data_IF_272437850357
#
_entry.id   IF_272437850357
#
_cell.length_a   1.000
_cell.length_b   1.000
_cell.length_c   1.000
_cell.angle_alpha   90.00
_cell.angle_beta   90.00
_cell.angle_gamma   90.00
#
_symmetry.space_group_name_H-M   'P 1'
#
loop_
_entity.id
_entity.type
_entity.pdbx_description
1 polymer ?
#
# COMPACT_ATOMS: atom_id res chain seq x y z
N UNK A 1 -13.60 -4.02 -7.39
CA UNK A 1 -12.37 -4.45 -6.49
C UNK A 1 -12.80 -4.43 -4.79
N UNK A 2 -12.61 -5.76 -4.69
CA UNK A 2 -12.83 -6.19 -2.86
C UNK A 2 -11.41 -5.64 -2.31
N UNK A 3 -11.88 -4.92 -1.13
CA UNK A 3 -11.12 -4.35 0.00
C UNK A 3 -11.72 -5.16 1.38
N UNK A 4 -10.40 -5.44 2.16
CA UNK A 4 -10.37 -6.25 3.62
C UNK A 4 -8.46 -6.19 4.12
N UNK A 5 -8.45 -6.73 4.95
CA UNK A 5 -7.58 -6.60 5.88
C UNK A 5 -6.70 -8.26 5.28
N UNK A 6 -5.49 -8.55 6.00
CA UNK A 6 -5.04 -9.59 6.14
C UNK A 6 -5.38 -10.72 6.84
N UNK A 7 -5.19 -12.08 6.87
CA UNK A 7 -5.53 -12.82 8.15
C UNK A 7 -5.44 -12.32 9.39
N UNK A 8 -6.13 -12.46 10.65
CA UNK A 8 -5.80 -12.23 11.75
C UNK A 8 -4.52 -13.22 12.31
N UNK A 9 -4.10 -12.76 13.00
CA UNK A 9 -2.38 -13.60 13.83
C UNK A 9 -3.09 -15.14 14.52
N UNK A 10 -2.21 -15.93 14.21
CA UNK A 10 -3.21 -16.90 14.68
C UNK A 10 -4.33 -18.18 14.20
N UNK A 11 -4.57 -17.81 13.10
CA UNK A 11 -5.48 -17.94 12.07
C UNK A 11 -4.87 -18.46 10.80
N UNK A 12 -5.46 -19.68 10.00
CA UNK A 12 -5.00 -19.78 8.40
C UNK A 12 -6.05 -19.08 7.64
N UNK A 13 -5.69 -18.98 5.94
CA UNK A 13 -5.94 -17.99 5.68
C UNK A 13 -8.19 -18.61 4.97
N UNK A 14 -7.79 -20.43 5.62
CA UNK A 14 -9.19 -20.82 4.86
C UNK A 14 -10.27 -20.33 6.44
N UNK A 15 -9.47 -20.21 7.59
CA UNK A 15 -10.41 -20.13 8.69
C UNK A 15 -10.56 -18.44 9.50
N UNK A 16 -10.21 -17.43 8.77
CA UNK A 16 -10.52 -16.50 8.49
C UNK A 16 -11.89 -15.72 8.18
N UNK A 17 -12.81 -15.70 8.47
CA UNK A 17 -14.05 -14.72 8.03
C UNK A 17 -14.03 -13.36 7.28
N UNK A 18 -13.11 -12.68 7.59
CA UNK A 18 -12.80 -11.32 7.05
C UNK A 18 -12.19 -11.74 6.15
N UNK A 19 -10.92 -12.33 6.18
CA UNK A 19 -10.11 -12.50 4.61
C UNK A 19 -11.70 -13.33 3.68
N UNK A 20 -11.74 -14.39 4.06
CA UNK A 20 -13.00 -15.16 3.02
C UNK A 20 -14.01 -14.48 2.74
N UNK A 21 -14.48 -13.27 3.43
CA UNK A 21 -15.30 -12.66 2.54
C UNK A 21 -14.61 -11.71 1.35
N UNK A 22 -13.71 -10.93 1.40
CA UNK A 22 -12.64 -10.42 0.36
C UNK A 22 -12.48 -11.64 -0.91
N UNK A 23 -11.93 -12.73 -0.31
CA UNK A 23 -11.75 -13.71 -1.16
C UNK A 23 -12.94 -14.25 -2.42
N UNK A 24 -14.26 -14.52 -1.57
CA UNK A 24 -15.24 -15.20 -2.20
C UNK A 24 -16.61 -13.97 -2.69
N UNK A 25 -16.13 -12.51 -2.78
CA UNK A 25 -16.44 -11.48 -3.67
C UNK A 25 -16.08 -12.14 -5.02
N UNK A 26 -17.37 -12.00 -5.85
CA UNK A 26 -17.59 -11.93 -7.31
C UNK A 26 -16.71 -10.73 -8.05
N UNK A 27 -15.57 -10.45 -7.50
CA UNK A 27 -14.76 -9.19 -8.60
C UNK A 27 -13.32 -9.68 -9.28
N UNK A 28 -12.71 -9.03 -9.69
CA UNK A 28 -11.85 -9.21 -10.69
C UNK A 28 -10.53 -9.14 -9.80
N UNK A 29 -10.58 -8.09 -8.92
CA UNK A 29 -9.32 -7.63 -8.19
C UNK A 29 -9.57 -7.70 -6.79
N UNK A 30 -8.46 -7.93 -5.80
CA UNK A 30 -8.91 -7.04 -4.48
C UNK A 30 -7.38 -6.77 -4.06
N UNK A 31 -7.74 -6.06 -2.98
CA UNK A 31 -6.57 -4.73 -2.00
C UNK A 31 -6.73 -5.21 -0.78
N UNK A 32 -5.87 -6.10 -0.41
CA UNK A 32 -5.76 -6.33 0.70
C UNK A 32 -5.07 -5.50 1.75
N UNK A 33 -4.96 -5.12 3.05
CA UNK A 33 -4.49 -3.99 4.08
C UNK A 33 -3.70 -4.92 4.78
N UNK A 34 -2.52 -4.24 5.45
CA UNK A 34 -1.37 -4.99 6.36
C UNK A 34 -0.82 -3.71 6.84
N UNK A 35 -0.50 -4.63 8.35
CA UNK A 35 0.55 -3.66 9.12
C UNK A 35 1.56 -3.42 8.50
N UNK A 36 2.43 -2.56 8.26
CA UNK A 36 3.78 -2.79 8.01
C UNK A 36 4.80 -1.74 8.44
N UNK A 37 3.89 -0.95 10.15
CA UNK A 37 5.12 -0.59 11.19
C UNK A 37 4.69 -1.61 11.97
N UNK A 38 6.22 -2.07 12.74
CA UNK A 38 6.44 -2.86 13.80
C UNK A 38 5.92 -2.44 15.01
N UNK A 39 5.63 -1.22 15.33
CA UNK A 39 5.07 -0.52 16.15
C UNK A 39 3.34 -1.16 16.61
N UNK A 40 2.79 -0.23 15.09
CA UNK A 40 1.68 -1.30 14.98
C UNK A 40 1.20 -2.94 14.97
N UNK A 41 2.35 -3.65 14.45
CA UNK A 41 1.75 -5.06 14.35
C UNK A 41 2.06 -5.57 15.94
N UNK A 42 3.18 -4.75 16.93
CA UNK A 42 3.25 -5.59 18.45
C UNK A 42 2.18 -4.70 19.16
N UNK A 43 1.46 -3.59 19.24
CA UNK A 43 0.45 -2.59 19.85
C UNK A 43 -1.08 -2.73 19.41
N UNK A 44 -0.96 -2.51 17.86
CA UNK A 44 -2.60 -2.45 17.81
C UNK A 44 -2.99 -4.49 17.16
N UNK A 45 -2.50 -4.85 16.59
CA UNK A 45 -2.64 -6.64 16.19
C UNK A 45 -1.88 -7.22 17.45
N UNK A 46 -1.25 -6.80 17.79
CA UNK A 46 -0.65 -7.97 19.03
C UNK A 46 -0.18 -8.99 18.32
N UNK A 47 0.48 -9.64 17.77
CA UNK A 47 1.01 -10.36 17.01
C UNK A 47 2.79 -9.82 16.80
N UNK A 48 3.66 -11.02 16.67
CA UNK A 48 4.71 -10.57 15.71
C UNK A 48 4.98 -10.84 15.17
N UNK A 49 6.59 -10.05 14.64
CA UNK A 49 7.02 -9.55 13.22
C UNK A 49 6.97 -10.46 11.59
N UNK A 50 7.07 -11.85 12.62
CA UNK A 50 7.05 -12.95 11.44
C UNK A 50 6.05 -13.39 11.11
N UNK A 51 5.35 -13.70 12.54
CA UNK A 51 3.64 -14.23 11.92
C UNK A 51 3.13 -12.80 10.94
N UNK A 52 3.33 -11.86 11.28
CA UNK A 52 2.69 -10.80 10.26
C UNK A 52 3.13 -10.87 9.21
N UNK A 53 4.52 -11.19 8.63
CA UNK A 53 4.85 -10.98 7.48
C UNK A 53 4.52 -12.80 6.49
N UNK A 54 4.10 -13.66 7.63
CA UNK A 54 3.10 -14.70 6.85
C UNK A 54 1.72 -14.49 6.81
N UNK A 55 1.28 -13.54 7.36
CA UNK A 55 -0.12 -13.03 7.11
C UNK A 55 -0.28 -12.22 5.90
N UNK A 56 0.42 -11.52 5.46
CA UNK A 56 1.24 -10.73 4.25
C UNK A 56 1.01 -12.04 3.43
N UNK A 57 2.22 -12.41 3.47
CA UNK A 57 2.16 -13.76 2.29
C UNK A 57 1.26 -14.40 1.95
N UNK A 58 0.79 -14.86 2.87
CA UNK A 58 -0.43 -16.10 2.76
C UNK A 58 -1.66 -15.72 2.32
N UNK A 59 -2.18 -13.98 2.64
CA UNK A 59 -3.19 -13.73 2.63
C UNK A 59 -3.32 -13.54 1.06
N UNK A 60 -2.21 -12.90 0.43
CA UNK A 60 -2.16 -12.43 -0.54
C UNK A 60 -2.03 -13.09 -1.97
N UNK A 61 -1.34 -14.76 -1.37
CA UNK A 61 -1.29 -15.69 -2.66
C UNK A 61 -2.44 -16.29 -2.23
N UNK A 62 -3.49 -16.63 -1.55
CA UNK A 62 -4.83 -17.07 -1.33
C UNK A 62 -5.50 -16.07 -2.14
N UNK A 63 -5.42 -14.69 -2.41
CA UNK A 63 -6.29 -14.38 -3.79
C UNK A 63 -6.07 -14.57 -5.12
N UNK A 64 -4.53 -14.28 -5.30
CA UNK A 64 -4.13 -14.62 -6.41
C UNK A 64 -4.48 -16.23 -6.79
N UNK A 65 -4.26 -16.97 -5.70
CA UNK A 65 -4.95 -18.79 -6.18
C UNK A 65 -6.44 -18.67 -6.44
N UNK A 66 -7.16 -17.86 -6.18
CA UNK A 66 -8.80 -17.30 -6.65
C UNK A 66 -8.70 -17.02 -7.97
N UNK A 67 -7.35 -16.38 -9.10
CA UNK A 67 -7.60 -15.86 -9.49
C UNK A 67 -7.84 -14.52 -10.08
N UNK A 68 -7.73 -13.79 -8.68
CA UNK A 68 -7.67 -12.46 -8.74
C UNK A 68 -6.40 -11.53 -8.97
N UNK A 69 -6.83 -10.40 -9.91
CA UNK A 69 -5.40 -9.34 -9.86
C UNK A 69 -5.58 -8.89 -8.09
N UNK A 70 -3.87 -8.97 -6.78
CA UNK A 70 -4.24 -8.66 -6.06
C UNK A 70 -3.55 -8.02 -5.93
N UNK A 71 -3.70 -6.55 -4.91
CA UNK A 71 -2.99 -5.38 -4.83
C UNK A 71 -3.03 -5.96 -3.26
N UNK A 72 -1.91 -4.99 -2.79
CA UNK A 72 -1.48 -5.25 -1.08
C UNK A 72 -0.93 -3.27 -0.48
N UNK A 73 -1.86 -3.25 0.23
CA UNK A 73 -1.49 -1.54 0.75
C UNK A 73 -0.82 -1.82 2.26
N UNK A 74 0.17 -1.56 2.06
CA UNK A 74 1.26 -1.08 2.79
C UNK A 74 0.76 0.19 4.54
N UNK A 75 -0.09 -0.52 5.37
CA UNK A 75 -0.27 0.44 6.33
C UNK A 75 0.49 1.22 6.92
N UNK A 76 0.41 2.75 7.19
CA UNK A 76 1.67 3.62 7.81
C UNK A 76 3.17 3.17 7.13
N UNK A 77 3.42 2.61 5.79
CA UNK A 77 4.83 2.02 5.83
C UNK A 77 5.90 3.44 5.75
N UNK A 78 5.69 4.98 5.75
CA UNK A 78 6.41 5.94 5.51
C UNK A 78 6.83 5.76 7.24
N UNK A 79 6.03 5.86 7.74
CA UNK A 79 6.68 5.92 9.33
C UNK A 79 7.29 4.47 10.17
N UNK A 80 6.44 3.39 9.79
CA UNK A 80 7.16 2.19 9.89
C UNK A 80 8.57 2.07 8.74
N UNK A 81 9.01 2.74 7.73
CA UNK A 81 10.23 2.70 7.00
C UNK A 81 11.13 3.82 7.96
N UNK A 82 10.62 4.72 8.68
CA UNK A 82 11.31 5.68 9.41
C UNK A 82 11.83 5.22 10.72
N UNK A 83 11.44 3.88 11.09
CA UNK A 83 11.55 3.54 12.41
C UNK A 83 12.04 2.42 12.35
N UNK A 84 12.09 1.26 11.41
CA UNK A 84 12.37 -0.09 11.24
C UNK A 84 12.58 -0.35 9.44
N UNK A 85 13.63 0.30 8.97
CA UNK A 85 13.48 0.65 7.54
C UNK A 85 13.20 -1.38 7.03
N UNK A 86 14.76 -2.07 7.92
CA UNK A 86 14.46 -3.66 7.21
C UNK A 86 13.00 -4.37 7.39
N UNK A 87 12.43 -3.83 8.50
CA UNK A 87 11.03 -4.38 8.47
C UNK A 87 10.25 -4.22 7.47
N UNK A 88 10.13 -2.61 7.38
CA UNK A 88 9.19 -2.55 6.42
C UNK A 88 9.41 -2.93 4.68
N UNK A 89 10.60 -2.98 4.31
CA UNK A 89 10.92 -3.85 3.65
C UNK A 89 10.76 -5.11 3.41
N UNK A 90 10.66 -5.98 4.77
CA UNK A 90 10.18 -7.12 4.35
C UNK A 90 8.72 -7.75 4.43
N UNK A 91 8.26 -6.57 4.88
CA UNK A 91 6.74 -6.84 4.38
C UNK A 91 6.45 -6.59 2.69
N UNK A 92 6.89 -5.29 2.00
CA UNK A 92 7.42 -5.04 0.90
C UNK A 92 7.34 -6.70 -0.09
N UNK A 93 8.25 -7.37 0.86
CA UNK A 93 9.30 -8.43 0.28
C UNK A 93 7.88 -9.51 0.03
N UNK A 94 7.35 -9.55 1.17
CA UNK A 94 6.26 -10.91 1.73
C UNK A 94 5.21 -10.14 1.07
N UNK A 95 4.72 -9.32 0.19
CA UNK A 95 3.64 -9.40 -0.45
C UNK A 95 4.37 -9.90 -2.08
N UNK A 96 5.16 -8.96 -2.47
CA UNK A 96 5.36 -9.44 -3.10
C UNK A 96 6.41 -11.04 -3.74
N UNK A 97 6.32 -11.83 -3.03
CA UNK A 97 6.67 -13.68 -2.83
C UNK A 97 5.03 -13.64 -3.25
N UNK A 98 4.15 -13.46 -2.22
CA UNK A 98 2.91 -13.80 -2.13
C UNK A 98 2.30 -13.43 -3.63
N UNK A 99 2.43 -13.12 -4.80
CA UNK A 99 2.36 -12.77 -5.81
C UNK A 99 1.73 -11.51 -6.12
N UNK A 100 1.40 -10.61 -5.16
CA UNK A 100 1.01 -9.45 -5.39
C UNK A 100 0.95 -8.69 -6.58
N UNK A 101 -0.10 -8.03 -7.56
CA UNK A 101 0.53 -7.61 -9.13
C UNK A 101 0.79 -5.98 -8.60
N UNK A 102 0.15 -5.26 -7.00
CA UNK A 102 1.08 -4.10 -7.16
C UNK A 102 1.13 -4.19 -5.42
N UNK A 103 2.12 -3.19 -5.13
CA UNK A 103 2.68 -3.30 -3.58
C UNK A 103 2.51 -1.90 -3.62
N UNK A 104 1.80 -1.02 -2.57
CA UNK A 104 1.08 0.36 -2.17
C UNK A 104 1.67 0.95 -1.23
N UNK A 105 2.68 1.76 -0.92
CA UNK A 105 3.31 2.14 0.01
C UNK A 105 2.47 3.64 0.56
N UNK A 106 1.88 3.56 1.64
CA UNK A 106 0.82 4.20 2.22
C UNK A 106 1.15 5.21 3.12
N UNK A 107 1.40 6.18 3.14
CA UNK A 107 1.44 7.59 3.82
C UNK A 107 -0.44 7.90 4.52
N UNK A 108 -0.31 6.77 5.84
CA UNK A 108 -1.65 6.80 6.35
C UNK A 108 -1.83 7.74 7.44
N UNK A 109 -0.54 8.09 7.82
CA UNK A 109 -0.74 9.43 8.55
C UNK A 109 -0.96 10.88 7.80
N UNK A 110 -0.13 10.86 6.35
CA UNK A 110 -0.14 11.83 5.37
C UNK A 110 0.99 13.08 6.00
N UNK A 111 1.86 12.45 6.61
CA UNK A 111 2.94 13.39 7.43
C UNK A 111 4.35 13.59 6.79
N UNK A 112 4.21 12.43 5.65
CA UNK A 112 5.56 12.24 4.89
C UNK A 112 5.75 13.80 4.73
N UNK A 113 7.22 13.80 3.77
CA UNK A 113 7.44 15.33 2.83
C UNK A 113 7.93 14.52 1.54
N UNK A 114 7.76 15.72 0.68
CA UNK A 114 7.88 15.18 -1.10
C UNK A 114 9.27 14.66 -1.31
N UNK A 115 10.48 14.82 -0.35
CA UNK A 115 11.96 14.28 -0.43
C UNK A 115 12.21 13.29 0.08
N UNK A 116 11.39 13.04 1.29
CA UNK A 116 11.28 11.91 2.33
C UNK A 116 10.86 10.09 1.35
N UNK A 117 9.59 10.90 0.52
CA UNK A 117 8.78 10.23 -0.23
C UNK A 117 9.57 9.43 -1.35
N UNK A 118 10.20 10.51 -1.79
CA UNK A 118 11.00 10.12 -3.05
C UNK A 118 12.53 9.27 -2.66
N UNK A 119 13.23 9.35 -1.66
CA UNK A 119 14.13 8.69 -0.96
C UNK A 119 13.70 7.02 -0.92
N UNK A 120 12.39 7.09 0.15
CA UNK A 120 11.93 5.96 0.12
C UNK A 120 11.71 5.62 -0.63
N UNK A 121 10.38 5.65 -1.18
CA UNK A 121 10.57 4.95 -2.68
C UNK A 121 11.60 4.35 -3.29
N UNK A 122 12.64 5.17 -3.63
CA UNK A 122 13.75 4.76 -4.51
C UNK A 122 14.49 3.45 -3.74
N UNK A 123 14.69 3.29 -2.68
CA UNK A 123 14.76 2.58 -1.82
C UNK A 123 14.35 1.63 -1.63
N UNK A 124 13.11 1.85 -1.55
CA UNK A 124 12.11 0.36 -1.45
C UNK A 124 12.13 -0.55 -3.19
N UNK A 125 12.23 -0.05 -4.28
CA UNK A 125 12.50 0.22 -5.66
C UNK A 125 14.05 -0.52 -5.85
N UNK A 126 14.82 -0.12 -5.27
CA UNK A 126 16.11 -0.72 -4.92
C UNK A 126 16.42 -2.14 -4.90
N UNK A 127 15.75 -2.17 -3.43
CA UNK A 127 15.78 -3.20 -2.27
C UNK A 127 14.86 -4.44 -2.77
N UNK A 128 13.72 -4.24 -3.97
CA UNK A 128 12.58 -5.13 -4.14
C UNK A 128 12.61 -4.86 -5.77
N UNK A 129 13.64 -5.01 -6.42
CA UNK A 129 13.10 -4.03 -8.33
C UNK A 129 12.67 -4.70 -9.00
N UNK A 130 11.49 -6.26 -8.76
CA UNK A 130 10.70 -6.62 -9.57
C UNK A 130 9.14 -6.48 -8.78
N UNK A 131 9.07 -5.73 -7.79
CA UNK A 131 7.92 -5.12 -7.14
C UNK A 131 7.28 -4.22 -8.19
N UNK A 132 6.59 -4.63 -8.25
CA UNK A 132 5.14 -3.21 -8.81
C UNK A 132 4.80 -2.43 -8.11
N UNK A 133 5.49 -0.85 -7.91
CA UNK A 133 4.97 -0.27 -6.45
C UNK A 133 4.21 0.94 -6.84
N UNK A 134 2.47 1.13 -6.25
CA UNK A 134 2.14 2.10 -5.95
C UNK A 134 2.23 2.98 -5.02
N UNK A 135 1.33 3.86 -4.92
CA UNK A 135 1.48 4.98 -3.29
C UNK A 135 0.17 5.49 -3.03
N UNK A 136 -0.27 5.50 -2.03
CA UNK A 136 -1.78 6.20 -1.62
C UNK A 136 -1.14 7.09 -0.35
N UNK A 137 -1.64 8.51 -0.85
CA UNK A 137 -1.32 9.66 0.44
C UNK A 137 -2.54 10.03 1.14
N UNK A 138 -2.44 10.46 1.76
CA UNK A 138 -3.29 11.48 2.98
C UNK A 138 -2.93 12.95 2.95
N UNK A 139 -3.89 13.86 2.96
CA UNK A 139 -3.55 15.00 2.97
C UNK A 139 -3.70 15.82 4.24
N UNK A 140 -2.89 15.32 5.68
CA UNK A 140 -2.94 16.13 6.64
C UNK A 140 -1.60 16.89 6.59
N UNK A 141 -0.49 16.81 5.57
CA UNK A 141 0.54 17.87 5.83
C UNK A 141 -0.28 18.59 4.30
N UNK A 142 -1.21 18.71 3.82
CA UNK A 142 -1.46 19.02 2.34
C UNK A 142 -0.50 18.97 1.16
N UNK A 143 0.09 18.11 1.55
CA UNK A 143 1.22 18.12 0.20
C UNK A 143 0.67 16.88 -0.31
N UNK A 144 -0.29 15.88 -0.29
CA UNK A 144 -0.30 14.55 -0.69
C UNK A 144 -0.58 14.47 -2.13
N UNK A 145 -0.67 15.57 -3.35
CA UNK A 145 -0.42 15.51 -4.89
C UNK A 145 1.15 15.24 -5.08
N UNK A 146 1.83 16.58 -4.31
CA UNK A 146 3.24 16.28 -4.26
C UNK A 146 3.83 15.05 -4.11
N UNK A 147 3.74 14.40 -3.09
CA UNK A 147 3.94 13.42 -2.54
C UNK A 147 3.76 12.21 -3.48
N UNK A 148 2.75 11.94 -4.31
CA UNK A 148 2.14 11.00 -5.31
C UNK A 148 3.33 11.45 -6.20
N UNK A 149 3.34 12.41 -7.23
CA UNK A 149 4.37 12.57 -8.00
C UNK A 149 5.67 12.47 -7.55
N UNK A 150 5.88 13.11 -6.33
CA UNK A 150 7.31 11.92 -6.18
C UNK A 150 7.64 10.74 -6.18
N UNK A 151 6.47 10.16 -5.87
CA UNK A 151 6.34 8.56 -5.74
C UNK A 151 6.99 8.10 -7.05
N UNK A 152 5.65 8.69 -7.97
CA UNK A 152 5.89 8.51 -9.43
C UNK A 152 7.50 8.48 -10.18
N UNK A 153 7.74 9.76 -9.97
CA UNK A 153 9.28 10.20 -10.34
C UNK A 153 10.31 8.92 -10.00
N UNK A 154 10.03 8.63 -8.42
CA UNK A 154 10.82 7.38 -7.88
C UNK A 154 10.50 6.04 -8.39
N UNK A 155 9.84 5.86 -9.16
CA UNK A 155 9.34 4.68 -9.79
C UNK A 155 8.17 3.81 -9.66
N UNK A 156 7.15 4.50 -8.85
CA UNK A 156 5.73 3.85 -8.64
C UNK A 156 4.87 4.66 -9.79
N UNK A 157 4.23 3.56 -9.93
CA UNK A 157 3.22 3.42 -11.43
C UNK A 157 1.70 3.37 -11.41
N UNK A 158 1.68 2.79 -10.12
CA UNK A 158 0.14 3.54 -9.45
C UNK A 158 -0.26 4.50 -8.49
N UNK A 159 -1.57 5.01 -8.62
CA UNK A 159 -1.42 5.78 -7.42
C UNK A 159 -2.78 5.63 -7.11
N UNK A 160 -3.13 5.80 -5.92
CA UNK A 160 -4.43 5.12 -5.54
C UNK A 160 -5.10 7.02 -4.78
N UNK A 161 -6.10 7.63 -4.97
CA UNK A 161 -6.50 8.90 -4.40
C UNK A 161 -7.84 9.01 -4.55
N UNK A 162 -8.53 9.96 -4.62
CA UNK A 162 -9.91 10.38 -4.96
C UNK A 162 -10.08 11.65 -5.50
N UNK A 163 -11.50 12.00 -5.94
CA UNK A 163 -12.02 13.03 -6.77
C UNK A 163 -12.11 13.59 -5.66
N UNK A 164 -11.60 15.08 -6.35
CA UNK A 164 -11.27 16.09 -5.58
C UNK A 164 -10.92 15.96 -4.17
N UNK A 165 -10.09 15.22 -3.79
CA UNK A 165 -9.37 14.76 -2.48
C UNK A 165 -10.12 14.51 -1.53
N UNK A 166 -11.13 13.92 -1.71
CA UNK A 166 -12.47 14.04 -0.74
C UNK A 166 -11.93 12.32 0.36
N UNK A 167 -11.85 12.54 1.61
CA UNK A 167 -11.47 11.50 2.36
C UNK A 167 -11.08 11.48 3.51
N UNK A 168 -10.52 10.89 4.59
CA UNK A 168 -10.46 10.37 5.76
C UNK A 168 -9.54 11.74 6.08
N UNK A 169 -10.47 12.49 7.42
CA UNK A 169 -9.89 13.42 8.27
C UNK A 169 -9.20 14.80 7.16
N UNK A 170 -7.82 15.12 6.38
CA UNK A 170 -7.94 15.93 5.73
C UNK A 170 -7.89 15.58 3.84
N UNK A 171 -8.28 14.21 4.12
CA UNK A 171 -8.44 14.19 2.76
C UNK A 171 -7.09 13.09 1.83
N UNK A 172 -7.31 12.61 0.90
CA UNK A 172 -6.32 12.04 0.02
C UNK A 172 -5.68 12.91 -0.99
N UNK A 173 -4.58 12.19 -1.82
CA UNK A 173 -4.49 12.89 -3.17
C UNK A 173 -5.71 13.05 -3.88
N UNK A 174 -5.62 13.89 -4.36
CA UNK A 174 -7.15 14.56 -5.63
C UNK A 174 -6.40 14.27 -6.84
N UNK A 175 -6.79 13.08 -7.23
CA UNK A 175 -6.46 12.28 -9.19
C UNK A 175 -7.04 13.81 -10.19
N UNK A 176 -7.63 14.70 -9.96
CA UNK A 176 -8.02 15.41 -11.13
C UNK A 176 -6.69 15.91 -10.91
N UNK A 177 -6.29 17.03 -10.13
CA UNK A 177 -5.15 17.44 -9.88
C UNK A 177 -3.99 16.73 -10.59
N UNK A 178 -3.34 15.57 -10.03
CA UNK A 178 -2.51 14.69 -10.78
C UNK A 178 -2.98 14.14 -12.21
N UNK A 179 -4.14 13.77 -12.67
CA UNK A 179 -4.21 13.75 -14.06
C UNK A 179 -4.07 14.94 -15.23
N UNK A 180 -4.13 16.45 -14.17
CA UNK A 180 -4.05 17.37 -15.33
C UNK A 180 -2.42 17.14 -15.20
N UNK A 181 -1.72 17.12 -14.06
CA UNK A 181 -0.57 17.41 -13.62
C UNK A 181 0.31 16.31 -14.69
N UNK A 182 -0.14 14.97 -14.66
CA UNK A 182 0.60 14.15 -15.92
C UNK A 182 0.20 13.79 -17.57
N UNK A 183 -1.42 14.19 -17.79
CA UNK A 183 -1.38 14.25 -18.69
C UNK A 183 -2.14 14.89 -20.01
N UNK A 184 -1.97 16.26 -19.01
CA UNK A 184 -1.86 17.52 -19.50
C UNK A 184 -0.49 18.17 -20.57
N UNK A 185 -0.35 17.26 -21.93
CA UNK A 185 0.06 18.53 -23.10
C UNK A 185 -1.25 20.13 -23.54
N UNK A 186 -1.88 20.15 -22.29
CA UNK A 186 -2.77 20.63 -22.10
C UNK A 186 -2.40 22.57 -22.49
N UNK A 187 -0.94 22.67 -22.97
CA UNK A 187 -0.71 23.54 -23.86
C UNK A 187 -0.43 23.76 -25.10
N UNK A 188 -0.90 22.61 -25.70
CA UNK A 188 -0.74 22.42 -27.16
C UNK A 188 -2.75 22.18 -27.66
N UNK A 189 -3.60 22.70 -27.29
CA UNK A 189 -4.80 22.48 -27.72
C UNK A 189 -5.25 24.12 -27.58
#
# INVERSE_FOLDING_TARGET
>A
VAFGMTRRGGRSTANDPGLNAVLDAEVPATCLVGKTWDFHVETAIKTSLEENLDMIRGSVAAAVDKGRESMFDCEHFFDGYKNNPGYAIDCVKAAHEGGAAWVVLCDTNGGALPSEVFEIVSAVREAVPDARLGIHCHNDAGVAVANSLAAIRAGARQVQGTINGLGERCGNADLISLCLLYTSDAADD
#
